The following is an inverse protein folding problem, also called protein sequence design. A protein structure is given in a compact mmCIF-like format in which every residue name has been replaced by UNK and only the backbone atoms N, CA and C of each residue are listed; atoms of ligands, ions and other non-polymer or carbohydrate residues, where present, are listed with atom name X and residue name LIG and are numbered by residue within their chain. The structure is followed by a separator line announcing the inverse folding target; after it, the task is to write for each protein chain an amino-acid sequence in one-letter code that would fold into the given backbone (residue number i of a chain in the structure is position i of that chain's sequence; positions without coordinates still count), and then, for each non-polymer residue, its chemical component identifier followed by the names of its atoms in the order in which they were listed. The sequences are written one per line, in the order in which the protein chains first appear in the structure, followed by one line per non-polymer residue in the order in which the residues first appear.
data_IF_171660746718
#
_entry.id   IF_171660746718
#
_cell.length_a   1.000
_cell.length_b   1.000
_cell.length_c   1.000
_cell.angle_alpha   90.00
_cell.angle_beta   90.00
_cell.angle_gamma   90.00
#
_symmetry.space_group_name_H-M   'P 1'
#
loop_
_entity.id
_entity.type
_entity.pdbx_description
1 polymer ?
#
# COMPACT_ATOMS: atom_id res chain seq x y z
N UNK A 1 -15.92 -20.08 -1.97
CA UNK A 1 -15.08 -18.88 -2.17
C UNK A 1 -13.99 -19.30 -2.92
N UNK A 2 -13.71 -18.21 -4.36
CA UNK A 2 -12.93 -18.46 -5.20
C UNK A 2 -11.51 -18.71 -4.86
N UNK A 3 -10.82 -19.04 -5.40
CA UNK A 3 -9.12 -19.44 -4.90
C UNK A 3 -8.37 -18.17 -5.56
N UNK A 4 -7.99 -17.16 -4.37
CA UNK A 4 -7.33 -15.90 -4.82
C UNK A 4 -6.10 -16.34 -5.33
N UNK A 5 -5.68 -15.60 -6.94
CA UNK A 5 -4.96 -15.87 -7.86
C UNK A 5 -3.71 -15.23 -6.99
N UNK A 6 -2.55 -15.90 -6.76
CA UNK A 6 -1.27 -15.18 -6.57
C UNK A 6 -0.68 -14.61 -7.61
N UNK A 7 -0.30 -13.53 -7.67
CA UNK A 7 0.26 -12.77 -8.70
C UNK A 7 1.76 -12.13 -8.01
N UNK A 8 2.76 -12.96 -8.63
CA UNK A 8 4.12 -12.96 -8.25
C UNK A 8 5.00 -12.09 -9.31
N UNK A 9 4.60 -11.85 -10.44
CA UNK A 9 5.12 -11.21 -11.23
C UNK A 9 4.30 -9.84 -12.39
N UNK A 10 4.86 -8.65 -12.71
CA UNK A 10 4.28 -8.24 -13.46
C UNK A 10 3.62 -8.95 -15.05
N UNK A 11 4.64 -9.96 -15.22
CA UNK A 11 3.65 -10.85 -16.36
C UNK A 11 2.77 -11.38 -15.93
N UNK A 12 2.11 -11.73 -14.80
CA UNK A 12 1.52 -12.46 -14.64
C UNK A 12 0.05 -11.69 -13.98
N UNK A 13 -0.12 -10.19 -14.26
CA UNK A 13 -0.94 -10.15 -13.94
C UNK A 13 -1.44 -9.25 -15.50
N UNK A 14 -0.46 -9.96 -16.56
CA UNK A 14 -1.05 -9.40 -17.72
C UNK A 14 -1.16 -10.59 -18.48
N UNK A 15 -0.72 -12.25 -18.21
CA UNK A 15 -0.97 -13.24 -18.52
C UNK A 15 -2.59 -13.32 -17.64
N UNK A 16 -3.02 -12.89 -16.92
CA UNK A 16 -4.72 -13.28 -15.95
C UNK A 16 -5.41 -12.57 -16.69
N UNK A 17 -4.85 -11.20 -17.53
CA UNK A 17 -5.57 -10.27 -18.40
C UNK A 17 -6.25 -11.12 -19.19
N UNK A 18 -4.64 -11.56 -20.48
CA UNK A 18 -5.72 -12.27 -21.73
C UNK A 18 -6.13 -13.95 -21.52
N UNK A 19 -6.33 -13.99 -20.20
CA UNK A 19 -6.91 -15.61 -20.31
C UNK A 19 -8.41 -15.45 -19.83
N UNK A 20 -8.54 -14.62 -18.78
CA UNK A 20 -9.71 -14.35 -18.03
C UNK A 20 -10.30 -13.12 -18.52
N UNK A 21 -12.33 -13.31 -18.21
CA UNK A 21 -12.82 -12.06 -18.38
C UNK A 21 -12.66 -11.29 -17.21
N UNK A 22 -12.44 -9.88 -17.60
CA UNK A 22 -12.99 -8.69 -16.57
C UNK A 22 -12.75 -8.83 -15.07
N UNK A 23 -14.27 -9.23 -15.46
CA UNK A 23 -14.60 -9.37 -13.82
C UNK A 23 -13.56 -10.10 -13.09
N UNK A 24 -12.35 -11.23 -13.31
CA UNK A 24 -11.76 -11.52 -12.50
C UNK A 24 -10.45 -11.01 -12.54
N UNK A 25 -9.88 -10.25 -13.59
CA UNK A 25 -8.63 -10.03 -13.53
C UNK A 25 -8.66 -8.44 -13.13
N UNK A 26 -9.64 -7.67 -13.28
CA UNK A 26 -9.99 -6.16 -12.75
C UNK A 26 -9.46 -5.68 -11.79
N UNK A 27 -10.33 -6.74 -10.27
CA UNK A 27 -9.78 -6.50 -9.01
C UNK A 27 -8.60 -6.31 -8.59
N UNK A 28 -7.55 -7.37 -9.15
CA UNK A 28 -6.08 -7.11 -9.24
C UNK A 28 -5.18 -6.12 -9.38
N UNK A 29 -5.70 -5.70 -10.92
CA UNK A 29 -5.40 -3.88 -11.15
C UNK A 29 -5.74 -2.89 -10.38
N UNK A 30 -7.41 -3.32 -10.06
CA UNK A 30 -7.47 -2.04 -9.27
C UNK A 30 -6.57 -1.75 -7.84
N UNK A 31 -6.47 -3.39 -7.37
CA UNK A 31 -5.82 -3.39 -6.26
C UNK A 31 -4.30 -2.65 -6.51
N UNK A 32 -3.54 -2.84 -7.36
CA UNK A 32 -2.55 -1.23 -7.74
C UNK A 32 -2.26 -0.41 -6.97
N UNK A 33 -3.98 0.19 -7.16
CA UNK A 33 -3.70 1.39 -6.47
C UNK A 33 -3.80 1.95 -4.66
N UNK A 34 -4.88 0.66 -4.35
CA UNK A 34 -4.96 0.19 -3.11
C UNK A 34 -3.83 -0.01 -1.89
N UNK A 35 -3.62 1.42 -0.55
CA UNK A 35 -2.90 0.65 0.05
C UNK A 35 -1.07 0.64 0.01
N UNK A 36 -0.84 1.97 -1.40
CA UNK A 36 0.29 2.04 -1.96
C UNK A 36 1.24 2.32 -0.88
N UNK A 37 0.73 3.49 0.06
CA UNK A 37 1.56 4.27 1.15
C UNK A 37 0.66 3.20 2.30
N UNK A 38 1.93 3.74 3.38
CA UNK A 38 1.34 2.95 4.92
C UNK A 38 2.61 4.11 5.90
N UNK A 39 2.23 4.25 7.22
CA UNK A 39 2.64 4.36 8.16
C UNK A 39 4.15 3.55 8.83
N UNK A 40 4.81 4.68 8.80
CA UNK A 40 6.28 3.81 8.90
C UNK A 40 6.56 4.88 10.30
N UNK A 41 7.19 4.03 11.36
CA UNK A 41 7.76 4.53 12.84
C UNK A 41 9.36 5.25 12.12
N UNK A 42 9.58 6.49 12.56
CA UNK A 42 10.66 6.81 11.91
C UNK A 42 11.54 6.88 13.76
N UNK A 43 11.18 6.42 14.59
CA UNK A 43 11.57 6.34 16.24
C UNK A 43 11.10 7.96 16.81
N UNK A 44 12.08 8.02 17.76
CA UNK A 44 12.28 9.39 18.80
C UNK A 44 13.04 9.98 18.63
N UNK A 45 11.82 11.36 18.60
CA UNK A 45 12.20 12.84 18.79
C UNK A 45 12.17 13.96 19.38
N UNK A 46 12.42 14.50 19.41
CA UNK A 46 12.51 15.96 20.54
C UNK A 46 11.40 16.98 20.27
N UNK A 47 10.90 16.66 19.18
CA UNK A 47 10.23 17.91 18.76
C UNK A 47 9.01 17.00 18.13
N UNK A 48 7.84 16.40 18.04
CA UNK A 48 7.31 16.39 17.17
C UNK A 48 6.20 16.83 16.06
N UNK A 49 6.40 16.70 14.50
CA UNK A 49 5.71 17.01 13.67
C UNK A 49 3.89 16.26 13.32
N UNK A 50 3.06 17.26 12.96
CA UNK A 50 1.63 16.88 12.81
C UNK A 50 1.60 17.40 11.38
N UNK A 51 1.48 16.88 10.23
CA UNK A 51 0.37 17.49 8.83
C UNK A 51 -0.11 16.25 8.20
N UNK A 52 -0.21 15.94 7.05
CA UNK A 52 -1.10 15.00 6.47
C UNK A 52 0.02 14.20 5.95
N UNK A 53 1.35 14.18 5.95
CA UNK A 53 2.39 13.08 6.00
C UNK A 53 3.06 12.74 7.57
N UNK A 54 2.78 13.34 8.60
CA UNK A 54 3.25 13.40 9.64
C UNK A 54 2.10 13.06 11.28
N UNK A 55 2.50 12.12 11.86
CA UNK A 55 2.04 12.07 13.48
C UNK A 55 2.71 11.87 14.23
N UNK A 56 2.45 12.21 15.27
CA UNK A 56 3.19 11.29 16.54
C UNK A 56 2.29 10.85 17.50
N UNK A 57 2.81 10.26 18.74
CA UNK A 57 2.36 9.97 19.61
C UNK A 57 3.44 9.75 20.77
N UNK A 58 2.72 10.15 22.15
CA UNK A 58 3.73 10.04 23.35
C UNK A 58 3.58 8.89 23.92
N UNK A 59 4.76 8.18 24.66
CA UNK A 59 4.69 7.25 25.04
C UNK A 59 5.58 7.22 26.59
N UNK A 60 4.84 6.64 27.38
CA UNK A 60 5.98 6.62 28.68
C UNK A 60 6.60 5.42 28.33
N UNK A 61 8.34 5.87 28.87
CA UNK A 61 9.35 4.67 28.66
C UNK A 61 10.03 5.31 30.49
N UNK A 62 9.58 3.75 30.81
CA UNK A 62 10.38 3.47 31.95
C UNK A 62 11.61 2.87 32.28
N UNK A 63 12.69 3.13 32.60
CA UNK A 63 14.21 3.07 33.10
C UNK A 63 13.76 1.97 33.99
N UNK A 64 14.30 0.61 33.86
CA UNK A 64 14.37 -0.39 34.56
C UNK A 64 15.87 -0.23 35.33
N UNK A 65 16.87 0.24 35.34
CA UNK A 65 17.26 0.31 36.36
C UNK A 65 17.06 1.53 37.84
N UNK A 66 16.70 2.92 36.92
CA UNK A 66 16.37 3.49 38.13
C UNK A 66 15.00 3.54 38.55
N UNK A 67 14.18 2.97 37.91
CA UNK A 67 12.02 2.73 37.92
C UNK A 67 12.17 4.30 37.48
N UNK A 68 12.70 5.29 37.15
CA UNK A 68 12.17 6.70 36.38
C UNK A 68 11.53 6.60 35.33
N UNK A 69 10.33 7.31 35.00
CA UNK A 69 9.21 7.08 33.88
C UNK A 69 9.46 8.60 33.51
N UNK A 70 9.73 8.43 31.83
CA UNK A 70 10.22 10.08 31.01
C UNK A 70 9.13 9.20 29.94
N UNK A 71 8.82 10.88 29.61
CA UNK A 71 7.39 10.79 28.28
C UNK A 71 8.69 11.31 26.86
N UNK A 72 8.49 10.22 26.27
CA UNK A 72 9.03 10.26 24.96
C UNK A 72 8.13 10.42 22.97
N UNK A 73 8.67 11.45 22.80
CA UNK A 73 8.11 10.99 21.34
C UNK A 73 8.34 10.18 20.12
N UNK A 74 7.42 9.33 20.15
CA UNK A 74 7.36 8.48 18.90
C UNK A 74 7.02 9.26 17.47
N UNK A 75 7.40 9.49 16.72
CA UNK A 75 6.93 10.44 15.19
C UNK A 75 6.85 9.10 14.23
N UNK A 76 6.37 9.09 13.29
CA UNK A 76 5.14 8.14 12.40
C UNK A 76 5.23 9.43 10.87
N UNK A 77 5.77 8.60 9.65
CA UNK A 77 5.30 9.27 8.32
C UNK A 77 4.20 8.44 7.41
N UNK A 78 3.85 8.93 7.12
CA UNK A 78 3.12 8.47 5.71
C UNK A 78 3.61 8.35 4.13
N UNK A 79 4.45 7.09 3.90
CA UNK A 79 5.50 6.94 2.68
C UNK A 79 4.44 5.85 1.96
N UNK A 80 5.23 5.92 0.61
CA UNK A 80 5.28 5.02 -0.13
C UNK A 80 5.32 3.13 0.18
N UNK A 81 5.34 2.74 0.37
CA UNK A 81 5.70 0.89 0.93
C UNK A 81 6.39 0.51 -0.75
N UNK A 82 7.60 0.08 -0.71
CA UNK A 82 8.57 -0.29 -1.22
C UNK A 82 7.83 -1.68 -1.66
N UNK A 83 7.52 -2.67 -0.56
CA UNK A 83 7.17 -3.65 -1.33
C UNK A 83 6.17 -4.01 -1.47
N UNK A 84 4.98 -2.71 -1.55
CA UNK A 84 3.77 -3.06 -2.10
C UNK A 84 3.75 -3.29 -3.58
N UNK A 85 3.28 -4.00 -4.26
CA UNK A 85 3.18 -4.69 -5.44
C UNK A 85 3.21 -3.73 -6.69
N UNK A 86 2.65 -2.38 -6.63
CA UNK A 86 2.88 -1.71 -7.86
C UNK A 86 4.67 -1.01 -7.44
N UNK A 87 5.02 -0.86 -6.40
CA UNK A 87 6.48 -0.38 -6.85
C UNK A 87 7.55 -1.58 -6.87
N UNK A 88 7.13 -2.67 -5.86
CA UNK A 88 8.01 -3.92 -6.19
C UNK A 88 8.00 -4.63 -7.89
N UNK A 89 6.96 -4.90 -8.53
CA UNK A 89 6.80 -5.31 -9.45
C UNK A 89 6.92 -4.09 -10.87
N UNK A 90 7.67 -3.20 -10.79
CA UNK A 90 7.25 -2.25 -11.32
C UNK A 90 6.56 -1.55 -12.42
N UNK A 91 5.07 -1.42 -11.64
CA UNK A 91 4.21 -0.74 -12.29
C UNK A 91 4.32 0.67 -12.18
N UNK A 92 3.87 1.46 -13.60
CA UNK A 92 3.61 3.36 -13.98
C UNK A 92 2.26 3.31 -13.41
N UNK A 93 2.10 4.07 -13.18
CA UNK A 93 0.98 4.80 -13.07
C UNK A 93 -0.18 4.45 -14.26
N UNK A 94 0.57 4.61 -15.57
CA UNK A 94 0.25 4.89 -16.78
C UNK A 94 -0.52 3.47 -17.07
N UNK A 95 0.27 2.58 -17.28
CA UNK A 95 -0.01 1.20 -16.93
C UNK A 95 -1.34 0.76 -16.22
N UNK A 96 -1.15 0.99 -14.87
CA UNK A 96 -2.47 0.44 -14.20
C UNK A 96 -3.47 1.38 -14.53
N UNK A 97 -3.29 2.72 -14.75
CA UNK A 97 -4.90 2.84 -15.38
C UNK A 97 -5.50 3.09 -16.78
N UNK A 98 -4.66 2.80 -17.91
CA UNK A 98 -4.73 2.14 -18.74
C UNK A 98 -5.73 0.85 -18.59
N UNK A 99 -5.12 -0.14 -18.10
CA UNK A 99 -5.28 -1.51 -17.73
C UNK A 99 -6.74 -1.55 -17.25
N UNK A 100 -7.27 -0.29 -16.08
CA UNK A 100 -8.27 -0.57 -15.75
C UNK A 100 -9.12 0.43 -16.10
N UNK A 101 -8.72 1.23 -17.29
CA UNK A 101 -9.89 1.76 -17.97
C UNK A 101 -10.73 0.75 -19.25
N UNK A 102 -9.49 0.02 -19.60
CA UNK A 102 -9.85 -0.88 -20.90
C UNK A 102 -10.69 -2.17 -19.93
N UNK A 103 -10.65 -2.73 -18.59
CA UNK A 103 -11.37 -3.32 -17.89
C UNK A 103 -12.88 -2.84 -17.50
N UNK A 104 -12.95 -1.69 -17.19
CA UNK A 104 -14.11 -0.84 -16.91
C UNK A 104 -14.84 -1.02 -18.45
N UNK A 105 -14.17 -0.72 -19.75
CA UNK A 105 -15.17 -0.81 -20.56
C UNK A 105 -15.57 -1.93 -21.47
N UNK A 106 -14.67 -2.77 -21.10
CA UNK A 106 -15.34 -4.14 -21.34
C UNK A 106 -16.22 -4.64 -20.37
N UNK A 107 -16.52 -4.34 -19.20
CA UNK A 107 -17.46 -4.72 -18.44
C UNK A 107 -18.91 -4.28 -18.79
N UNK A 108 -18.45 -2.58 -19.47
CA UNK A 108 -19.78 -1.74 -19.91
C UNK A 108 -20.24 -2.49 -20.94
N UNK A 109 -19.51 -2.93 -21.88
CA UNK A 109 -20.00 -3.64 -22.66
C UNK A 109 -20.71 -4.92 -22.54
N UNK A 110 -20.35 -5.91 -21.86
CA UNK A 110 -21.08 -7.12 -21.34
C UNK A 110 -21.99 -6.72 -20.40
N UNK A 111 -22.00 -5.82 -19.46
CA UNK A 111 -23.76 -5.27 -19.16
C UNK A 111 -24.78 -4.81 -19.59
#
# INVERSE_FOLDING_TARGET
MAKKLHLATKSDYYSIKRIHKPKVWLPYWKALNVGRQMWYDIGLVKTGIKDETHYWVEEEQKDQQTGEVTTVIRQYEYRDNPLHPFFNLHFTQEEVDASIEEGENLLAKIA
#
